data_IF_803012292879
#
_entry.id   IF_803012292879
#
_cell.length_a   1.000
_cell.length_b   1.000
_cell.length_c   1.000
_cell.angle_alpha   90.00
_cell.angle_beta   90.00
_cell.angle_gamma   90.00
#
_symmetry.space_group_name_H-M   'P 1'
#
loop_
_entity.id
_entity.type
_entity.pdbx_description
1 polymer ?
#
# COMPACT_ATOMS: atom_id res chain seq x y z
N UNK A 1 60.62 -53.76 37.62
CA UNK A 1 59.72 -53.53 36.04
C UNK A 1 58.44 -53.93 35.47
N UNK A 2 57.51 -54.09 36.58
CA UNK A 2 56.36 -53.93 36.22
C UNK A 2 55.52 -53.14 36.39
N UNK A 3 55.77 -52.09 37.03
CA UNK A 3 54.62 -50.55 37.22
C UNK A 3 54.81 -50.25 35.99
N UNK A 4 55.39 -49.95 34.73
CA UNK A 4 55.40 -49.58 33.51
C UNK A 4 54.70 -49.93 32.61
N UNK A 5 54.96 -51.25 32.47
CA UNK A 5 53.84 -51.84 31.66
C UNK A 5 52.20 -52.13 31.75
N UNK A 6 51.69 -51.97 33.02
CA UNK A 6 50.30 -51.47 33.49
C UNK A 6 50.24 -50.03 33.04
N UNK A 7 51.32 -49.20 33.39
CA UNK A 7 51.06 -47.53 33.11
C UNK A 7 50.80 -47.63 31.24
N UNK A 8 51.05 -47.85 30.69
CA UNK A 8 51.43 -48.07 29.07
C UNK A 8 50.25 -48.79 28.70
N UNK A 9 49.59 -49.64 29.39
CA UNK A 9 48.45 -50.31 28.77
C UNK A 9 46.86 -49.45 28.86
N UNK A 10 46.75 -48.64 29.98
CA UNK A 10 45.78 -47.83 30.39
C UNK A 10 46.00 -47.21 29.77
N UNK A 11 47.03 -45.89 29.21
CA UNK A 11 47.04 -44.94 28.36
C UNK A 11 46.67 -45.49 26.58
N UNK A 12 46.94 -46.80 26.70
CA UNK A 12 46.49 -47.58 25.46
C UNK A 12 44.66 -47.34 25.25
N UNK A 13 44.73 -48.08 26.19
CA UNK A 13 42.76 -48.14 26.06
C UNK A 13 42.00 -47.14 26.45
N UNK A 14 42.62 -45.45 26.67
CA UNK A 14 42.18 -44.30 27.15
C UNK A 14 41.95 -43.97 25.60
N UNK A 15 43.11 -43.70 24.70
CA UNK A 15 43.62 -43.34 22.99
C UNK A 15 42.24 -44.09 22.99
N UNK A 16 41.98 -45.24 22.76
CA UNK A 16 41.01 -45.96 21.85
C UNK A 16 39.45 -45.53 21.95
N UNK A 17 39.46 -45.15 23.23
CA UNK A 17 38.09 -44.93 24.00
C UNK A 17 37.77 -43.58 22.92
N UNK A 18 38.36 -42.37 23.30
CA UNK A 18 38.83 -41.14 22.68
C UNK A 18 38.42 -41.64 21.42
N UNK A 19 39.47 -41.80 20.46
CA UNK A 19 39.28 -42.18 19.35
C UNK A 19 37.55 -42.71 18.84
N UNK A 20 37.07 -43.77 19.46
CA UNK A 20 35.69 -43.99 19.76
C UNK A 20 34.48 -42.91 19.77
N UNK A 21 35.14 -42.42 20.56
CA UNK A 21 34.03 -41.08 20.66
C UNK A 21 34.02 -40.17 19.56
N UNK A 22 35.07 -39.70 19.13
CA UNK A 22 35.31 -39.04 18.27
C UNK A 22 35.04 -39.51 16.70
N UNK A 23 34.70 -40.79 16.61
CA UNK A 23 33.52 -41.68 15.30
C UNK A 23 32.76 -41.85 15.47
N UNK A 24 32.33 -41.60 16.48
CA UNK A 24 30.38 -41.55 16.93
C UNK A 24 30.14 -39.98 16.81
N UNK A 25 30.94 -38.90 17.05
CA UNK A 25 30.44 -37.52 16.94
C UNK A 25 30.72 -37.63 15.75
N UNK A 26 31.64 -38.12 14.85
CA UNK A 26 31.79 -37.77 13.42
C UNK A 26 30.69 -38.18 12.55
N UNK A 27 30.51 -39.24 12.81
CA UNK A 27 28.93 -40.14 12.34
C UNK A 27 27.66 -39.26 12.58
N UNK A 28 27.43 -38.86 14.34
CA UNK A 28 26.34 -38.11 14.20
C UNK A 28 25.97 -36.28 13.31
N UNK A 29 27.67 -36.35 12.83
CA UNK A 29 27.44 -34.77 12.48
C UNK A 29 27.40 -35.17 11.08
N UNK A 30 28.21 -36.31 10.23
CA UNK A 30 27.88 -36.78 8.82
C UNK A 30 25.97 -36.82 8.53
N UNK A 31 25.42 -37.37 9.60
CA UNK A 31 23.98 -37.84 9.27
C UNK A 31 23.01 -36.47 9.33
N UNK A 32 23.54 -35.64 10.21
CA UNK A 32 22.69 -34.53 10.45
C UNK A 32 23.33 -33.46 9.34
N UNK A 33 24.71 -33.20 8.32
CA UNK A 33 24.77 -32.90 7.27
C UNK A 33 23.95 -33.38 6.22
N UNK A 34 23.75 -34.89 6.47
CA UNK A 34 22.92 -35.51 4.87
C UNK A 34 21.60 -35.29 5.33
N UNK A 35 21.14 -35.24 6.61
CA UNK A 35 19.92 -34.91 7.10
C UNK A 35 19.39 -32.94 6.42
N UNK A 36 20.17 -32.65 6.50
CA UNK A 36 20.21 -30.99 6.23
C UNK A 36 20.63 -30.55 4.65
N UNK A 37 21.33 -31.53 3.93
CA UNK A 37 21.36 -31.44 2.67
C UNK A 37 20.23 -31.69 1.80
N UNK A 38 19.42 -32.74 2.24
CA UNK A 38 18.35 -33.45 1.23
C UNK A 38 17.68 -32.68 2.17
N UNK A 39 17.18 -31.81 3.32
CA UNK A 39 16.16 -31.22 3.29
C UNK A 39 16.11 -29.66 2.14
N UNK A 40 17.44 -29.24 1.97
CA UNK A 40 17.96 -28.21 1.57
C UNK A 40 17.31 -28.58 -0.27
N UNK A 41 17.47 -29.55 -0.58
CA UNK A 41 17.32 -30.09 -1.70
C UNK A 41 15.63 -30.23 -2.57
N UNK A 42 15.16 -31.03 -1.59
CA UNK A 42 13.34 -30.84 -1.36
C UNK A 42 13.09 -29.21 -1.51
N UNK A 43 13.22 -28.61 -0.48
CA UNK A 43 12.69 -27.44 -0.40
C UNK A 43 12.92 -26.40 -1.29
N UNK A 44 14.34 -26.30 -2.16
CA UNK A 44 14.52 -26.20 -3.82
C UNK A 44 14.10 -26.63 -4.65
N UNK A 45 13.32 -27.72 -4.38
CA UNK A 45 12.91 -28.57 -5.82
C UNK A 45 11.05 -28.00 -5.57
N UNK A 46 10.77 -28.43 -4.40
CA UNK A 46 9.17 -27.90 -3.58
C UNK A 46 9.10 -25.64 -4.46
N UNK A 47 9.92 -25.01 -4.53
CA UNK A 47 10.09 -23.79 -4.30
C UNK A 47 9.86 -23.54 -5.86
N UNK A 48 10.48 -24.46 -7.08
CA UNK A 48 10.59 -24.29 -8.09
C UNK A 48 9.12 -24.86 -8.72
N UNK A 49 9.01 -25.78 -8.51
CA UNK A 49 7.62 -26.19 -9.13
C UNK A 49 6.26 -25.51 -8.59
N UNK A 50 6.21 -25.05 -7.23
CA UNK A 50 5.83 -23.79 -7.27
C UNK A 50 5.90 -22.24 -8.04
N UNK A 51 7.26 -22.11 -7.88
CA UNK A 51 7.19 -21.17 -9.04
C UNK A 51 6.58 -20.95 -10.72
N UNK A 52 7.14 -22.30 -11.03
CA UNK A 52 6.78 -22.54 -12.01
C UNK A 52 5.13 -22.36 -12.63
N UNK A 53 4.18 -23.24 -11.41
CA UNK A 53 2.72 -22.66 -11.71
C UNK A 53 2.18 -21.46 -11.51
N UNK A 54 3.37 -20.70 -10.48
CA UNK A 54 2.86 -18.79 -10.09
C UNK A 54 1.97 -18.00 -11.72
N UNK A 55 0.77 -17.68 -10.92
CA UNK A 55 0.29 -16.67 -12.03
C UNK A 55 1.04 -15.13 -12.41
N UNK A 56 1.93 -15.29 -11.19
CA UNK A 56 3.09 -13.96 -11.28
C UNK A 56 3.79 -14.18 -12.71
N UNK A 57 3.43 -13.74 -13.60
CA UNK A 57 3.91 -13.56 -14.90
C UNK A 57 5.12 -13.75 -15.23
N UNK A 58 6.36 -13.27 -13.97
CA UNK A 58 7.60 -13.37 -13.86
C UNK A 58 8.44 -14.28 -12.92
N UNK A 59 7.38 -14.96 -12.30
CA UNK A 59 7.98 -16.22 -11.32
C UNK A 59 8.26 -16.96 -12.17
N UNK A 60 7.56 -17.47 -12.64
CA UNK A 60 8.11 -19.16 -13.62
C UNK A 60 9.35 -18.66 -14.54
N UNK A 61 9.68 -17.44 -14.95
CA UNK A 61 10.74 -17.34 -15.72
C UNK A 61 11.90 -17.34 -14.56
N UNK A 62 11.94 -16.99 -13.60
CA UNK A 62 12.97 -17.30 -12.38
C UNK A 62 13.27 -18.17 -12.22
N UNK A 63 12.03 -19.34 -11.91
CA UNK A 63 12.16 -20.64 -11.49
C UNK A 63 12.56 -21.80 -12.70
N UNK A 64 12.52 -21.01 -13.98
CA UNK A 64 13.16 -22.09 -15.33
C UNK A 64 14.86 -21.57 -15.60
N UNK A 65 14.93 -20.24 -15.13
CA UNK A 65 15.93 -20.22 -15.29
C UNK A 65 17.25 -20.74 -15.51
N UNK A 66 18.27 -20.92 -16.37
CA UNK A 66 19.03 -22.16 -16.33
C UNK A 66 20.15 -21.48 -15.90
N UNK A 67 20.53 -20.24 -16.06
CA UNK A 67 21.82 -19.39 -16.06
C UNK A 67 21.68 -18.09 -15.16
N UNK A 68 22.44 -18.00 -14.68
CA UNK A 68 22.81 -16.85 -13.62
C UNK A 68 22.64 -15.62 -13.88
N UNK A 69 23.03 -15.24 -15.45
CA UNK A 69 22.38 -14.02 -16.09
C UNK A 69 21.09 -13.63 -16.31
N UNK A 70 20.28 -14.70 -16.93
CA UNK A 70 18.44 -14.46 -16.81
C UNK A 70 18.11 -14.74 -15.77
N UNK A 71 18.56 -15.55 -14.49
CA UNK A 71 17.72 -15.64 -12.90
C UNK A 71 18.23 -13.81 -12.69
N UNK A 72 19.43 -13.28 -12.57
CA UNK A 72 19.34 -11.74 -12.46
C UNK A 72 18.50 -10.58 -13.27
N UNK A 73 18.48 -10.96 -14.33
CA UNK A 73 18.10 -10.13 -15.32
C UNK A 73 15.59 -10.28 -15.10
N UNK A 74 15.63 -11.61 -15.20
CA UNK A 74 14.02 -11.95 -14.58
C UNK A 74 13.79 -11.17 -13.17
N UNK A 75 15.12 -11.79 -12.30
CA UNK A 75 14.39 -10.58 -10.95
C UNK A 75 14.34 -9.25 -10.76
N UNK A 76 15.28 -8.14 -11.60
CA UNK A 76 15.11 -7.26 -11.86
C UNK A 76 14.03 -6.46 -12.50
N UNK A 77 13.74 -7.25 -13.58
CA UNK A 77 12.59 -6.96 -14.03
C UNK A 77 10.98 -7.57 -13.62
N UNK A 78 11.29 -7.84 -12.45
CA UNK A 78 9.92 -8.36 -11.77
C UNK A 78 10.13 -7.45 -10.42
N UNK A 79 10.97 -7.12 -10.20
CA UNK A 79 11.15 -5.87 -9.00
C UNK A 79 10.88 -4.43 -9.73
N UNK A 80 11.18 -4.16 -11.11
CA UNK A 80 11.17 -2.92 -11.53
C UNK A 80 9.82 -2.85 -11.94
N UNK A 81 8.89 -4.06 -12.50
CA UNK A 81 7.43 -4.14 -12.46
C UNK A 81 6.44 -4.09 -10.85
N UNK A 82 7.28 -4.40 -9.77
CA UNK A 82 6.72 -4.39 -8.54
C UNK A 82 6.85 -2.98 -7.92
N UNK A 83 8.22 -2.38 -8.29
CA UNK A 83 8.24 -0.82 -8.14
C UNK A 83 7.26 0.16 -8.75
N UNK A 84 7.17 0.33 -9.91
CA UNK A 84 6.72 0.66 -10.92
C UNK A 84 4.40 0.33 -10.52
N UNK A 85 4.27 -0.58 -9.91
CA UNK A 85 3.14 -0.67 -10.08
C UNK A 85 2.76 -0.35 -8.40
N UNK A 86 3.77 -0.26 -7.25
CA UNK A 86 3.94 0.27 -5.87
C UNK A 86 3.31 1.98 -6.16
N UNK A 87 4.36 2.57 -6.88
CA UNK A 87 4.07 3.85 -7.11
C UNK A 87 2.98 4.73 -7.87
N UNK A 88 2.50 4.01 -8.79
CA UNK A 88 1.12 4.05 -9.84
C UNK A 88 -0.15 3.27 -8.96
N UNK A 89 -0.15 2.65 -8.69
CA UNK A 89 -1.43 2.35 -7.43
C UNK A 89 -1.41 3.09 -6.28
N UNK A 90 -0.36 3.51 -5.49
CA UNK A 90 -0.28 4.62 -4.41
C UNK A 90 -0.67 5.93 -4.87
N UNK A 91 -0.31 6.40 -6.04
CA UNK A 91 -0.85 7.74 -7.02
C UNK A 91 -2.41 7.37 -6.86
N UNK A 92 -2.59 7.18 -7.85
CA UNK A 92 -3.98 6.20 -7.55
C UNK A 92 -5.15 6.17 -6.69
N UNK A 93 -4.20 5.34 -5.92
CA UNK A 93 -5.31 5.47 -4.24
C UNK A 93 -5.28 6.73 -3.58
N UNK A 94 -4.67 8.21 -3.84
CA UNK A 94 -4.32 8.75 -3.15
C UNK A 94 -5.37 9.65 -4.14
N UNK A 95 -5.75 9.89 -5.68
CA UNK A 95 -6.37 10.14 -6.36
C UNK A 95 -7.69 10.52 -5.42
N UNK A 96 -7.92 8.56 -6.23
CA UNK A 96 -9.31 7.85 -5.68
C UNK A 96 -9.54 8.78 -3.97
N UNK A 97 -9.27 8.56 -3.45
CA UNK A 97 -9.43 9.01 -2.03
C UNK A 97 -9.55 10.39 -1.99
N UNK A 98 -8.75 11.14 -2.99
CA UNK A 98 -9.31 13.20 -2.75
C UNK A 98 -10.63 13.43 -3.38
N UNK A 99 -11.47 12.20 -3.87
CA UNK A 99 -13.05 12.36 -3.78
C UNK A 99 -13.27 13.61 -4.79
N UNK A 100 -12.03 13.61 -5.87
CA UNK A 100 -12.54 14.61 -6.59
C UNK A 100 -13.67 14.34 -7.91
N UNK A 101 -14.52 15.41 -8.03
CA UNK A 101 -15.84 15.55 -8.99
C UNK A 101 -15.75 16.36 -9.90
N UNK A 102 -15.46 15.80 -10.79
CA UNK A 102 -15.77 15.89 -12.37
C UNK A 102 -17.61 16.68 -13.01
N UNK A 103 -17.59 17.60 -12.56
CA UNK A 103 -19.02 18.54 -13.15
C UNK A 103 -18.71 18.42 -14.85
N UNK A 104 -19.27 17.65 -15.74
CA UNK A 104 -19.54 17.86 -17.04
C UNK A 104 -20.87 19.26 -17.50
N UNK A 105 -20.61 20.23 -18.01
CA UNK A 105 -21.24 20.36 -18.75
C UNK A 105 -22.03 20.21 -20.02
N UNK A 106 -23.44 19.68 -20.23
CA UNK A 106 -23.63 19.43 -21.26
C UNK A 106 -24.89 20.57 -21.38
N UNK A 107 -24.83 21.25 -22.37
CA UNK A 107 -25.43 22.15 -22.84
C UNK A 107 -26.27 21.61 -23.90
N UNK A 108 -27.34 20.92 -23.45
CA UNK A 108 -28.64 20.35 -23.84
C UNK A 108 -30.30 21.92 -24.62
N UNK A 109 -30.06 22.10 -25.80
CA UNK A 109 -31.36 22.66 -25.61
C UNK A 109 -32.49 22.07 -26.18
N UNK A 110 -32.95 22.17 -24.82
CA UNK A 110 -34.55 21.73 -24.59
C UNK A 110 -35.49 22.75 -24.42
N UNK A 111 -36.75 22.45 -24.76
CA UNK A 111 -37.43 23.67 -24.21
C UNK A 111 -37.76 23.56 -22.60
N UNK A 112 -37.18 24.60 -22.14
CA UNK A 112 -37.37 24.60 -20.71
C UNK A 112 -38.50 25.53 -20.07
N UNK A 113 -38.61 25.33 -18.93
CA UNK A 113 -40.17 25.90 -18.61
C UNK A 113 -39.64 27.26 -18.11
N UNK A 114 -40.92 28.02 -18.15
CA UNK A 114 -40.02 29.99 -18.35
C UNK A 114 -40.21 29.86 -16.72
N UNK A 115 -39.17 30.44 -16.25
CA UNK A 115 -38.82 30.65 -14.84
C UNK A 115 -39.85 31.54 -14.30
N UNK A 116 -40.14 31.42 -12.22
CA UNK A 116 -40.83 32.29 -11.78
C UNK A 116 -39.88 33.79 -12.30
N UNK A 117 -41.05 34.41 -12.41
CA UNK A 117 -39.88 36.23 -12.31
C UNK A 117 -41.17 36.71 -11.37
N UNK A 118 -40.13 37.34 -10.48
CA UNK A 118 -40.67 38.03 -9.18
C UNK A 118 -40.02 39.12 -9.34
N UNK A 119 -41.03 40.56 -10.14
CA UNK A 119 -41.01 41.92 -9.93
C UNK A 119 -40.89 42.74 -8.51
N UNK A 120 -40.48 43.02 -8.14
CA UNK A 120 -40.70 44.18 -6.72
C UNK A 120 -39.96 45.72 -6.76
N UNK A 121 -41.02 46.42 -6.60
CA UNK A 121 -40.74 47.67 -6.11
C UNK A 121 -39.36 47.91 -5.48
N UNK A 122 -38.79 48.87 -6.32
CA UNK A 122 -37.23 49.14 -5.10
C UNK A 122 -37.55 50.26 -3.64
N UNK A 123 -38.59 50.94 -3.89
CA UNK A 123 -39.52 51.28 -2.87
C UNK A 123 -39.93 50.68 -1.61
N UNK A 124 -39.68 50.50 -0.38
CA UNK A 124 -40.64 49.55 0.35
C UNK A 124 -41.73 49.49 1.14
N UNK A 125 -41.92 51.19 0.97
CA UNK A 125 -43.08 51.67 1.67
C UNK A 125 -43.77 52.59 0.43
N UNK A 126 -45.14 52.34 0.45
CA UNK A 126 -46.24 53.26 -0.20
C UNK A 126 -46.66 54.28 0.85
N UNK A 127 -45.87 55.59 -0.15
CA UNK A 127 -46.43 57.13 0.92
C UNK A 127 -47.74 56.98 1.51
N UNK A 128 -49.09 56.82 0.59
CA UNK A 128 -50.02 57.06 0.79
C UNK A 128 -50.73 55.98 1.78
N UNK A 129 -50.49 54.89 2.40
CA UNK A 129 -50.73 53.84 3.15
C UNK A 129 -49.72 53.76 4.55
N UNK A 130 -48.58 54.67 4.79
CA UNK A 130 -48.44 55.09 5.66
C UNK A 130 -48.70 56.52 6.59
N UNK A 131 -48.26 57.51 5.40
CA UNK A 131 -49.13 58.80 6.00
C UNK A 131 -50.05 59.09 6.93
N UNK A 132 -50.98 58.15 7.16
CA UNK A 132 -51.98 58.36 7.99
C UNK A 132 -51.77 57.48 9.19
N UNK A 133 -50.60 57.02 9.29
CA UNK A 133 -50.43 56.13 10.81
C UNK A 133 -49.50 56.91 11.19
N UNK A 134 -49.82 57.33 12.82
CA UNK A 134 -49.14 58.36 13.62
C UNK A 134 -47.84 57.49 14.19
N UNK A 135 -47.88 55.95 14.18
CA UNK A 135 -46.87 54.90 14.52
C UNK A 135 -45.65 54.97 12.80
N UNK A 136 -46.62 55.20 11.98
CA UNK A 136 -45.07 55.26 10.87
C UNK A 136 -44.87 56.06 10.32
N UNK A 137 -45.28 57.60 11.19
CA UNK A 137 -44.81 59.41 10.70
C UNK A 137 -42.96 59.13 11.01
N UNK A 138 -42.53 58.70 11.93
CA UNK A 138 -41.35 58.85 12.00
C UNK A 138 -39.95 58.04 10.93
N UNK A 139 -40.37 57.03 10.23
CA UNK A 139 -40.45 56.02 9.37
C UNK A 139 -40.31 57.17 7.74
N UNK A 140 -40.87 57.90 7.62
CA UNK A 140 -41.32 59.30 6.43
C UNK A 140 -40.27 59.70 6.26
N UNK A 141 -39.71 60.28 7.59
CA UNK A 141 -38.72 61.48 7.92
C UNK A 141 -37.28 60.86 7.27
N UNK A 142 -37.01 59.61 8.30
CA UNK A 142 -36.06 58.44 7.88
C UNK A 142 -36.03 58.09 6.29
N UNK A 143 -36.69 57.47 5.64
CA UNK A 143 -36.58 57.63 4.51
C UNK A 143 -36.61 58.35 3.21
N UNK A 144 -36.95 59.88 3.53
CA UNK A 144 -37.17 60.85 3.05
C UNK A 144 -35.23 61.32 2.55
N UNK A 145 -34.88 61.18 4.39
CA UNK A 145 -33.54 62.22 4.38
C UNK A 145 -32.20 60.67 3.58
N UNK A 146 -32.80 59.84 3.82
CA UNK A 146 -32.11 58.52 3.17
C UNK A 146 -31.90 58.71 0.96
N UNK A 147 -33.14 59.13 1.26
CA UNK A 147 -33.45 59.27 -0.55
C UNK A 147 -32.96 60.50 -0.71
N UNK A 148 -32.53 61.11 -0.42
CA UNK A 148 -31.96 63.03 -0.82
C UNK A 148 -30.90 62.77 -0.53
N UNK A 149 -30.15 61.22 0.33
CA UNK A 149 -28.74 61.58 0.28
C UNK A 149 -28.13 62.20 1.49
N UNK A 150 -28.82 62.65 2.23
CA UNK A 150 -28.61 63.71 3.25
C UNK A 150 -28.85 62.87 4.96
N UNK A 151 -27.91 61.63 5.08
CA UNK A 151 -27.12 60.76 5.91
C UNK A 151 -26.05 61.51 6.11
#
# INVERSE_FOLDING_TARGET
>A
MSNTFNLAKDHDVQQAIADAEKEKEQKKHDEEEQRNKTRWRRSKETMREWGALSSCHGVPHIAEASSHLALLIWTLILVASFVTFAILFSDTLIQYLKYGKLVVLQMDYTEIEFPSVTICNINPYKYSSISGNPELEALTEIYNNVATGQA
#
